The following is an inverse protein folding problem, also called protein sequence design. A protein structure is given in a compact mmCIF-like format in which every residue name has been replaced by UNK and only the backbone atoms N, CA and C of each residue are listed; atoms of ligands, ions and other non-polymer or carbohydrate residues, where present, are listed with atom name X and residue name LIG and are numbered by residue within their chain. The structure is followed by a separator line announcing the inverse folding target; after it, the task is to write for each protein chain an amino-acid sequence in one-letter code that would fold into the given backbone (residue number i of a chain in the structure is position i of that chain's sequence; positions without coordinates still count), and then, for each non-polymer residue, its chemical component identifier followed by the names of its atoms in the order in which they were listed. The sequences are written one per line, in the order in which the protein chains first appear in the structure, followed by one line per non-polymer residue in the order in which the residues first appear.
data_IF_400499182146
#
_entry.id   IF_400499182146
#
_cell.length_a   1.000
_cell.length_b   1.000
_cell.length_c   1.000
_cell.angle_alpha   90.00
_cell.angle_beta   90.00
_cell.angle_gamma   90.00
#
_symmetry.space_group_name_H-M   'P 1'
#
loop_
_entity.id
_entity.type
_entity.pdbx_description
1 polymer ?
#
# COMPACT_ATOMS: atom_id res chain seq x y z
N UNK A 1 11.66 20.26 22.16
CA UNK A 1 11.50 18.77 20.99
C UNK A 1 9.94 19.41 20.50
N UNK A 2 9.49 19.68 18.91
CA UNK A 2 8.48 20.14 18.39
C UNK A 2 7.65 18.43 18.41
N UNK A 3 6.48 17.89 19.12
CA UNK A 3 6.26 16.35 19.01
C UNK A 3 5.13 17.04 18.15
N UNK A 4 4.86 15.90 16.75
CA UNK A 4 4.23 16.24 16.23
C UNK A 4 2.69 15.80 16.71
N UNK A 5 1.45 16.21 16.46
CA UNK A 5 0.29 15.49 17.30
C UNK A 5 -0.64 14.96 16.12
N UNK A 6 0.48 15.20 14.68
CA UNK A 6 -0.46 14.49 13.60
C UNK A 6 0.29 13.32 13.00
N UNK A 7 0.28 12.46 11.97
CA UNK A 7 0.84 11.75 11.37
C UNK A 7 0.02 11.61 9.93
N UNK A 8 0.58 11.34 8.85
CA UNK A 8 0.20 11.47 7.96
C UNK A 8 0.83 9.73 7.60
N UNK A 9 -0.68 8.92 6.53
CA UNK A 9 -0.50 7.84 6.57
C UNK A 9 -1.07 7.52 5.21
N UNK A 10 -0.43 6.45 4.61
CA UNK A 10 -0.56 6.11 3.19
C UNK A 10 -1.10 4.89 3.58
N UNK A 11 -2.22 4.35 3.23
CA UNK A 11 -3.44 3.42 3.05
C UNK A 11 -3.18 3.31 1.83
N UNK A 12 -3.15 1.88 1.26
CA UNK A 12 -2.80 0.79 0.30
C UNK A 12 -4.23 0.19 -0.04
N UNK A 13 -5.28 0.28 -1.29
CA UNK A 13 -6.57 -0.42 -1.30
C UNK A 13 -5.90 -0.94 -2.53
N UNK A 14 -6.92 -1.95 -3.39
CA UNK A 14 -7.34 -2.56 -4.23
C UNK A 14 -8.61 -2.86 -4.28
N UNK A 15 -8.99 -3.20 -5.76
CA UNK A 15 -10.31 -2.79 -6.08
C UNK A 15 -10.29 -3.97 -7.25
N UNK A 16 -11.58 -4.47 -7.37
CA UNK A 16 -12.00 -5.47 -8.59
C UNK A 16 -12.21 -4.33 -9.98
N UNK A 17 -13.28 -3.49 -9.82
CA UNK A 17 -14.21 -2.80 -10.52
C UNK A 17 -13.75 -1.22 -10.41
N UNK A 18 -12.46 -0.74 -9.85
CA UNK A 18 -12.19 0.48 -9.78
C UNK A 18 -13.05 1.44 -9.26
N UNK A 19 -14.35 0.96 -8.28
CA UNK A 19 -14.75 1.75 -7.50
C UNK A 19 -15.18 1.06 -5.97
N UNK A 20 -15.18 0.21 -5.40
CA UNK A 20 -15.15 -0.42 -4.19
C UNK A 20 -14.11 -0.50 -3.90
N UNK A 21 -13.11 0.25 -2.94
CA UNK A 21 -11.87 0.08 -2.32
C UNK A 21 -11.84 -0.36 -1.01
N UNK A 22 -10.56 -1.56 -0.93
CA UNK A 22 -10.64 -2.16 0.32
C UNK A 22 -9.13 -2.03 0.57
N UNK A 23 -8.81 -1.90 2.00
CA UNK A 23 -7.18 -1.56 2.59
C UNK A 23 -6.82 -2.72 2.38
N UNK A 24 -5.18 -2.90 2.56
CA UNK A 24 -4.36 -3.63 2.60
C UNK A 24 -4.41 -3.50 4.24
N UNK A 25 -4.14 -4.40 4.85
CA UNK A 25 -3.40 -3.56 6.70
C UNK A 25 -2.21 -4.11 6.77
N UNK A 26 -1.32 -3.20 7.04
CA UNK A 26 0.16 -3.46 7.65
C UNK A 26 -0.11 -3.60 9.18
N UNK A 27 0.86 -4.32 9.87
CA UNK A 27 0.99 -4.98 10.92
C UNK A 27 1.07 -3.79 12.28
N UNK A 28 1.24 -2.77 12.05
CA UNK A 28 1.96 -2.52 13.04
C UNK A 28 1.82 -0.72 13.16
N UNK A 29 1.85 -0.28 11.51
CA UNK A 29 1.38 1.37 11.57
C UNK A 29 -0.43 1.34 11.69
N UNK A 30 -0.39 2.93 11.92
CA UNK A 30 -2.27 3.30 12.08
C UNK A 30 -2.61 2.75 10.54
N UNK A 31 -3.84 1.83 10.79
CA UNK A 31 -4.73 1.61 9.47
C UNK A 31 -6.02 1.80 10.03
N UNK A 32 -7.09 0.83 10.04
CA UNK A 32 -7.97 0.52 10.77
C UNK A 32 -8.21 1.77 12.10
N UNK A 33 -9.02 2.79 11.86
CA UNK A 33 -9.87 3.55 13.24
C UNK A 33 -9.99 2.99 14.83
N UNK A 34 -10.24 1.81 14.12
CA UNK A 34 -10.36 0.86 15.70
C UNK A 34 -9.48 0.19 16.27
N UNK A 35 -8.10 -0.02 15.18
CA UNK A 35 -7.11 -0.68 15.65
C UNK A 35 -6.55 -0.30 17.21
N UNK A 36 -6.38 -0.27 17.82
CA UNK A 36 -5.38 -0.16 19.21
C UNK A 36 -3.55 0.33 18.60
N UNK A 37 -3.48 0.95 18.71
CA UNK A 37 -1.79 1.31 18.09
C UNK A 37 -1.19 -0.35 19.06
N UNK A 38 -0.53 -1.07 18.56
CA UNK A 38 0.38 -2.27 19.55
C UNK A 38 1.71 -1.16 19.83
N UNK A 39 2.04 -2.09 20.81
CA UNK A 39 3.59 -2.13 21.96
C UNK A 39 4.34 -2.82 20.70
N UNK A 40 5.87 -1.73 20.26
CA UNK A 40 6.67 -2.81 19.00
C UNK A 40 7.54 -2.76 19.18
N UNK A 41 8.49 -1.84 20.49
CA UNK A 41 9.41 -2.07 20.74
C UNK A 41 10.16 -3.24 21.48
N UNK A 42 10.85 -3.62 21.41
CA UNK A 42 12.24 -3.02 20.85
C UNK A 42 12.54 -3.70 19.37
N UNK A 43 11.40 -4.04 18.50
CA UNK A 43 11.12 -4.78 17.49
C UNK A 43 10.67 -3.68 16.65
N UNK A 44 11.92 -3.64 15.14
CA UNK A 44 11.93 -2.61 14.31
C UNK A 44 11.26 -2.76 12.69
N UNK A 45 9.57 -2.97 12.63
CA UNK A 45 9.35 -3.75 11.43
C UNK A 45 9.24 -2.78 10.29
N UNK A 46 10.13 -3.60 9.16
CA UNK A 46 11.07 -3.01 7.93
C UNK A 46 10.30 -2.36 7.19
N UNK A 47 9.03 -2.70 6.52
CA UNK A 47 7.70 -2.32 5.69
C UNK A 47 7.06 -1.07 6.37
N UNK A 48 6.60 -0.90 7.80
CA UNK A 48 5.59 -0.26 8.73
C UNK A 48 6.37 1.11 8.62
N UNK A 49 7.55 0.92 9.20
CA UNK A 49 8.93 1.85 9.35
C UNK A 49 9.13 2.68 8.15
N UNK A 50 9.00 1.84 6.84
CA UNK A 50 9.54 2.61 5.26
C UNK A 50 8.66 3.34 4.76
N UNK A 51 7.24 2.98 5.68
CA UNK A 51 5.98 3.14 5.16
C UNK A 51 5.52 4.67 5.84
N UNK A 52 6.03 4.79 7.03
CA UNK A 52 6.21 6.05 8.04
C UNK A 52 7.32 7.46 7.13
N UNK A 53 8.44 7.03 6.44
CA UNK A 53 8.90 8.24 6.05
C UNK A 53 8.43 8.33 4.57
N UNK A 54 7.80 7.73 4.01
CA UNK A 54 7.10 7.23 2.15
C UNK A 54 5.98 8.81 2.53
N UNK A 55 5.45 8.10 3.71
CA UNK A 55 4.46 9.22 4.01
C UNK A 55 4.68 11.16 4.25
N UNK A 56 5.76 10.77 4.98
CA UNK A 56 6.59 12.50 4.89
C UNK A 56 6.83 13.33 3.81
N UNK A 57 6.96 12.66 2.46
CA UNK A 57 7.23 13.29 1.10
C UNK A 57 6.36 12.63 -0.12
N UNK A 58 6.96 12.74 -1.35
CA UNK A 58 6.50 12.63 -2.24
C UNK A 58 6.70 11.01 -2.98
N UNK A 59 5.75 10.34 -3.49
CA UNK A 59 6.19 9.18 -4.44
C UNK A 59 7.86 8.91 -5.09
N UNK A 60 8.34 10.30 -5.67
CA UNK A 60 9.49 10.83 -5.87
C UNK A 60 10.92 10.23 -5.08
N UNK A 61 10.14 10.31 -3.84
CA UNK A 61 11.26 9.91 -2.61
C UNK A 61 11.19 8.72 -2.52
N UNK A 62 9.94 7.86 -2.68
CA UNK A 62 10.19 6.81 -2.13
C UNK A 62 9.91 5.64 -3.34
N UNK A 63 10.66 5.08 -4.81
CA UNK A 63 10.87 4.57 -5.64
C UNK A 63 10.47 2.80 -5.45
N UNK A 64 10.88 2.64 -4.06
CA UNK A 64 10.56 1.24 -3.81
C UNK A 64 8.48 0.63 -3.46
N UNK A 65 7.79 1.93 -3.40
CA UNK A 65 6.92 2.04 -2.98
C UNK A 65 5.66 1.74 -4.29
N UNK A 66 6.27 2.17 -5.13
CA UNK A 66 5.47 2.05 -6.47
C UNK A 66 5.64 0.18 -6.89
N UNK A 67 6.90 0.17 -6.61
CA UNK A 67 7.10 -1.38 -7.15
C UNK A 67 6.27 -2.35 -5.78
N UNK A 68 6.40 -2.03 -4.65
CA UNK A 68 5.54 -2.73 -3.50
C UNK A 68 4.00 -2.72 -3.70
N UNK A 69 3.49 -1.39 -4.62
CA UNK A 69 1.93 -1.61 -5.10
C UNK A 69 1.81 -2.65 -6.82
N UNK A 70 3.09 -3.05 -7.43
CA UNK A 70 3.03 -3.57 -8.11
C UNK A 70 3.01 -5.41 -7.94
N UNK A 71 3.90 -5.21 -6.74
CA UNK A 71 3.58 -6.70 -6.46
C UNK A 71 2.57 -7.18 -5.98
N UNK A 72 1.80 -5.97 -4.85
CA UNK A 72 0.50 -6.61 -4.49
C UNK A 72 -0.64 -6.93 -5.84
N UNK A 73 -0.45 -6.56 -6.61
CA UNK A 73 -1.58 -6.24 -7.83
C UNK A 73 -1.05 -7.94 -9.00
N UNK A 74 0.25 -8.18 -8.65
CA UNK A 74 0.90 -9.26 -9.02
C UNK A 74 0.62 -10.29 -7.99
N UNK A 75 -0.02 -10.55 -7.12
CA UNK A 75 -0.51 -11.22 -5.75
C UNK A 75 1.01 -11.68 -5.54
N UNK A 76 1.74 -11.24 -5.08
CA UNK A 76 3.25 -12.30 -4.72
C UNK A 76 3.06 -12.56 -3.29
N UNK A 77 3.35 -13.97 -3.25
CA UNK A 77 3.35 -14.33 -1.75
C UNK A 77 3.84 -13.79 -0.62
N UNK A 78 5.06 -13.05 -0.94
CA UNK A 78 6.41 -12.95 -0.28
C UNK A 78 6.42 -11.48 0.27
N UNK A 79 5.28 -10.76 -0.42
CA UNK A 79 5.04 -9.45 -0.43
C UNK A 79 3.63 -9.43 0.86
N UNK A 80 2.77 -10.36 -0.02
CA UNK A 80 1.72 -10.45 0.93
C UNK A 80 1.70 -10.98 2.60
N UNK A 81 2.87 -11.35 2.31
CA UNK A 81 3.20 -11.97 3.89
C UNK A 81 4.04 -11.07 5.18
N UNK A 82 4.29 -9.77 4.48
CA UNK A 82 4.39 -8.96 5.21
C UNK A 82 3.36 -8.08 5.67
N UNK A 83 2.16 -8.44 5.20
CA UNK A 83 1.12 -7.42 5.44
C UNK A 83 0.14 -8.28 6.28
N UNK A 84 -0.75 -7.69 7.13
CA UNK A 84 -1.68 -8.00 8.62
C UNK A 84 -2.51 -9.10 7.72
N UNK A 85 -3.25 -8.08 6.69
CA UNK A 85 -4.76 -8.61 6.37
C UNK A 85 -4.31 -8.35 4.80
N UNK A 86 -4.90 -9.52 3.63
CA UNK A 86 -5.16 -9.50 2.65
C UNK A 86 -6.52 -9.41 2.24
N UNK A 87 -7.21 -8.47 1.73
CA UNK A 87 -8.31 -8.81 1.60
C UNK A 87 -8.96 -9.07 0.40
N UNK A 88 -7.76 -9.42 -0.74
CA UNK A 88 -8.19 -9.96 -2.13
C UNK A 88 -7.14 -11.66 -1.96
N UNK A 89 -7.84 -12.90 -1.10
CA UNK A 89 -7.06 -13.89 -0.84
C UNK A 89 -7.41 -14.76 -2.16
N UNK A 90 -8.45 -14.69 -2.74
CA UNK A 90 -8.82 -16.19 -3.82
C UNK A 90 -7.89 -15.69 -5.39
N UNK A 91 -7.99 -13.76 -6.03
CA UNK A 91 -6.96 -13.60 -6.53
C UNK A 91 -6.59 -12.40 -6.64
N UNK A 92 -5.51 -11.77 -6.92
CA UNK A 92 -5.01 -10.27 -6.92
C UNK A 92 -5.82 -8.88 -6.98
N UNK A 93 -6.37 -8.09 -6.66
CA UNK A 93 -7.32 -7.03 -7.42
C UNK A 93 -6.70 -6.52 -8.88
N UNK A 94 -7.93 -6.26 -9.57
CA UNK A 94 -6.74 -5.33 -10.57
C UNK A 94 -6.55 -4.08 -10.47
N UNK A 95 -6.75 -3.39 -9.83
CA UNK A 95 -6.56 -1.86 -9.38
C UNK A 95 -5.96 -1.86 -8.06
N UNK A 96 -5.11 -0.89 -8.04
CA UNK A 96 -4.51 -0.34 -6.55
C UNK A 96 -4.38 0.68 -6.68
N UNK A 97 -4.72 1.60 -5.77
CA UNK A 97 -4.65 2.96 -5.43
C UNK A 97 -3.75 3.00 -3.65
N UNK A 98 -3.29 3.94 -3.83
CA UNK A 98 -2.43 4.89 -2.48
C UNK A 98 -3.13 6.47 -2.15
N UNK A 99 -3.67 6.14 -1.12
CA UNK A 99 -4.13 7.82 -0.36
C UNK A 99 -3.69 8.26 1.03
N UNK A 100 -2.95 9.28 1.22
CA UNK A 100 -2.82 9.47 2.33
C UNK A 100 -4.20 10.34 3.25
N UNK A 101 -3.79 9.62 4.12
CA UNK A 101 -4.84 10.21 5.45
C UNK A 101 -4.34 11.36 6.34
N UNK A 102 -4.68 12.34 7.32
CA UNK A 102 -4.25 12.80 8.12
C UNK A 102 -4.37 11.86 9.54
N UNK A 103 -4.11 11.35 10.22
CA UNK A 103 -4.30 10.56 11.23
C UNK A 103 -3.97 11.39 12.64
N UNK A 104 -4.92 11.27 13.73
CA UNK A 104 -5.03 11.84 14.89
C UNK A 104 -5.57 10.63 15.83
N UNK A 105 -4.88 11.00 17.45
CA UNK A 105 -5.30 9.97 18.50
C UNK A 105 -7.10 10.72 18.08
N UNK A 106 -7.98 9.35 18.29
CA UNK A 106 -9.05 9.81 19.05
C UNK A 106 -9.41 10.25 20.61
N UNK A 107 -10.51 11.00 20.74
CA UNK A 107 -9.94 11.79 22.47
C UNK A 107 -10.44 10.50 23.17
N UNK A 108 -9.67 10.87 24.59
CA UNK A 108 -9.86 9.47 25.45
C UNK A 108 -11.44 8.87 25.69
N UNK A 109 -12.49 9.38 25.32
CA UNK A 109 -13.52 9.21 25.90
C UNK A 109 -14.16 8.49 24.81
N UNK A 110 -13.78 8.40 23.30
CA UNK A 110 -14.03 7.03 22.61
C UNK A 110 -13.13 6.20 22.51
N UNK A 111 -12.00 5.77 23.76
CA UNK A 111 -11.50 4.64 23.17
C UNK A 111 -11.74 3.25 24.01
N UNK A 112 -13.35 3.73 25.05
CA UNK A 112 -13.90 2.77 25.34
C UNK A 112 -14.78 2.17 24.61
N UNK A 113 -15.33 2.68 23.37
CA UNK A 113 -15.74 2.39 22.11
C UNK A 113 -15.28 1.77 21.55
N UNK A 114 -14.01 1.58 21.75
CA UNK A 114 -13.03 0.87 20.42
C UNK A 114 -12.35 1.92 19.38
N UNK A 115 -12.63 3.27 19.37
CA UNK A 115 -11.91 4.49 18.75
C UNK A 115 -10.47 4.69 19.25
N UNK A 116 -9.75 4.17 18.41
CA UNK A 116 -8.30 4.82 18.77
C UNK A 116 -7.67 5.43 18.07
N UNK A 117 -8.35 5.93 16.50
CA UNK A 117 -7.68 7.05 15.81
C UNK A 117 -9.37 7.76 15.31
N UNK A 118 -8.81 9.28 14.58
CA UNK A 118 -9.75 10.06 13.95
C UNK A 118 -8.70 9.91 12.30
N UNK A 119 -9.30 10.33 11.69
CA UNK A 119 -8.58 10.63 10.08
C UNK A 119 -8.87 10.92 9.15
N UNK A 120 -8.68 11.86 8.06
CA UNK A 120 -9.07 12.79 7.08
C UNK A 120 -8.20 12.54 6.28
N UNK A 121 -9.11 12.42 4.99
CA UNK A 121 -8.57 12.40 3.56
C UNK A 121 -7.79 13.80 3.28
N UNK A 122 -6.21 13.22 2.90
CA UNK A 122 -6.07 14.68 2.19
C UNK A 122 -5.69 14.66 0.81
N UNK A 123 -5.38 13.58 0.13
CA UNK A 123 -5.62 13.65 -1.46
C UNK A 123 -5.40 11.72 -1.64
N UNK A 124 -4.62 12.05 -3.07
CA UNK A 124 -4.03 10.84 -3.55
C UNK A 124 -2.36 10.78 -3.47
N UNK A 125 -1.72 9.21 -2.57
CA UNK A 125 -0.44 9.66 -2.55
C UNK A 125 -0.07 9.37 -4.08
N UNK A 126 -0.32 8.46 -4.86
CA UNK A 126 -0.06 8.25 -6.52
C UNK A 126 -1.33 8.01 -7.34
N UNK A 127 -1.09 7.81 -8.55
CA UNK A 127 -2.11 7.57 -9.73
C UNK A 127 -2.47 6.21 -9.29
N UNK A 128 -3.74 5.80 -9.39
CA UNK A 128 -4.28 4.34 -9.32
C UNK A 128 -3.24 3.46 -10.55
N UNK A 129 -3.10 2.48 -10.11
CA UNK A 129 -2.35 1.14 -10.91
C UNK A 129 -2.98 0.31 -10.93
N UNK A 130 -3.30 -0.09 -12.71
CA UNK A 130 -3.83 -1.73 -12.88
C UNK A 130 -2.95 -2.75 -13.20
N UNK A 131 -3.39 -3.41 -13.07
CA UNK A 131 -2.58 -4.75 -13.38
C UNK A 131 -2.46 -4.77 -14.93
N UNK A 132 -1.21 -4.50 -15.44
CA UNK A 132 -0.96 -4.88 -17.15
C UNK A 132 -1.53 -6.14 -17.67
N UNK A 133 -2.60 -6.16 -18.43
CA UNK A 133 -3.31 -6.99 -19.45
C UNK A 133 -1.71 -7.21 -19.90
N UNK A 134 -1.16 -8.52 -19.96
CA UNK A 134 -0.01 -8.87 -20.71
C UNK A 134 -0.48 -9.28 -21.70
N UNK A 135 -0.19 -8.60 -22.68
CA UNK A 135 -0.68 -8.36 -24.48
C UNK A 135 0.96 -9.23 -24.76
N UNK A 136 0.85 -10.58 -24.82
CA UNK A 136 1.69 -11.73 -25.24
C UNK A 136 2.40 -11.13 -26.38
N UNK A 137 3.57 -10.49 -26.34
CA UNK A 137 4.17 -10.54 -27.61
C UNK A 137 5.26 -11.45 -27.85
N UNK A 138 4.29 -12.12 -28.55
CA UNK A 138 4.92 -13.58 -29.15
C UNK A 138 5.08 -12.92 -30.62
N UNK A 139 6.30 -11.98 -30.42
CA UNK A 139 6.76 -11.45 -31.86
C UNK A 139 7.77 -12.33 -32.24
N UNK A 140 7.54 -13.61 -32.72
CA UNK A 140 8.49 -14.01 -34.13
C UNK A 140 9.69 -13.57 -33.83
N UNK A 141 10.41 -14.94 -33.60
CA UNK A 141 11.76 -15.37 -34.15
C UNK A 141 11.83 -15.64 -35.80
N UNK A 142 11.86 -14.54 -36.69
CA UNK A 142 12.50 -15.07 -38.12
C UNK A 142 14.19 -14.53 -37.75
N UNK A 143 14.55 -15.92 -37.64
CA UNK A 143 16.26 -16.10 -38.54
C UNK A 143 16.30 -15.51 -39.87
N UNK A 144 17.02 -14.69 -40.28
CA UNK A 144 17.43 -14.42 -41.63
C UNK A 144 18.90 -15.02 -41.44
N UNK A 145 19.20 -16.02 -41.98
CA UNK A 145 20.03 -16.41 -42.50
C UNK A 145 20.01 -16.77 -44.29
N UNK A 146 21.23 -15.60 -44.61
CA UNK A 146 21.56 -15.74 -46.26
C UNK A 146 22.74 -14.73 -46.29
N UNK A 147 23.39 -15.43 -46.89
CA UNK A 147 23.52 -16.14 -47.63
C UNK A 147 24.13 -15.49 -49.34
N UNK A 148 25.49 -15.11 -50.15
CA UNK A 148 25.56 -15.04 -50.96
C UNK A 148 25.50 -13.24 -51.32
N UNK A 149 26.90 -12.99 -51.90
CA UNK A 149 28.21 -13.61 -53.04
C UNK A 149 29.25 -12.83 -52.46
#
# INVERSE_FOLDING_TARGET
AVMTTTRPEIIVEGSNDGAAWTPYEFAYKAGDVRRRPPWVAPYQPRLDWQMWFAALGDPSTAPWFERFCRQLLAGSPDVLRLLARNPFPDRPPRYIRAVVYRYHFAPRADHRRGVWWTRELIGDYMPVLSAQTDAGTAAGRASSASGSR
#
